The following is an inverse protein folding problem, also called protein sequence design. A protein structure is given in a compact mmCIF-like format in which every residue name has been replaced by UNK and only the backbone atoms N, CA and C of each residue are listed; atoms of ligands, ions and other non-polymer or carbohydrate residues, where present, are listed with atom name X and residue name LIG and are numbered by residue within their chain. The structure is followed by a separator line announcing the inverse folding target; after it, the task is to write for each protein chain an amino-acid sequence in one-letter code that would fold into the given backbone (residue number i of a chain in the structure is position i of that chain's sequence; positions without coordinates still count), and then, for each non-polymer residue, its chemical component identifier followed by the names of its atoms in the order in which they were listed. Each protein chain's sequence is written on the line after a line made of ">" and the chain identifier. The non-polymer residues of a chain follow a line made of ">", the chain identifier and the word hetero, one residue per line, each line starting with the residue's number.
data_IF_186662066329
#
_entry.id   IF_186662066329
#
_cell.length_a   1.000
_cell.length_b   1.000
_cell.length_c   1.000
_cell.angle_alpha   90.00
_cell.angle_beta   90.00
_cell.angle_gamma   90.00
#
_symmetry.space_group_name_H-M   'P 1'
#
loop_
_entity.id
_entity.type
_entity.pdbx_description
1 polymer ?
#
# COMPACT_ATOMS: atom_id res chain seq x y z
N UNK A 1 -6.10 2.29 -9.60
CA UNK A 1 -6.03 3.35 -9.66
C UNK A 1 -7.63 3.81 -9.23
N UNK A 2 -7.76 4.67 -8.33
CA UNK A 2 -9.24 4.84 -7.48
C UNK A 2 -9.38 6.45 -8.12
N UNK A 3 -10.97 6.47 -8.54
CA UNK A 3 -11.04 7.66 -9.49
C UNK A 3 -11.44 8.81 -8.32
N UNK A 4 -11.50 9.85 -8.35
CA UNK A 4 -12.41 10.84 -7.20
C UNK A 4 -13.53 11.03 -7.09
N UNK A 5 -14.52 10.53 -8.26
CA UNK A 5 -15.87 10.13 -7.84
C UNK A 5 -16.14 8.67 -6.88
N UNK A 6 -15.17 7.72 -6.85
CA UNK A 6 -15.24 6.53 -5.99
C UNK A 6 -14.86 7.25 -4.73
N UNK A 7 -14.94 8.18 -3.88
CA UNK A 7 -14.16 8.79 -3.15
C UNK A 7 -15.49 9.79 -1.63
N UNK A 8 -15.52 9.47 -1.01
CA UNK A 8 -16.05 10.32 0.18
C UNK A 8 -15.60 11.12 1.02
N UNK A 9 -15.38 12.12 1.21
CA UNK A 9 -14.72 13.08 1.92
C UNK A 9 -15.29 12.61 3.91
N UNK A 10 -14.19 12.34 4.60
CA UNK A 10 -14.02 12.17 6.06
C UNK A 10 -13.47 13.02 7.03
N UNK A 11 -14.07 13.66 8.15
CA UNK A 11 -13.33 13.94 8.99
C UNK A 11 -13.14 13.42 9.93
N UNK A 12 -11.53 13.70 10.63
CA UNK A 12 -11.28 12.69 11.76
C UNK A 12 -11.70 13.84 12.56
N UNK A 13 -11.33 12.65 13.97
CA UNK A 13 -11.53 13.40 15.31
C UNK A 13 -10.51 14.21 15.64
N UNK A 14 -9.45 14.36 15.13
CA UNK A 14 -8.65 15.75 15.32
C UNK A 14 -8.97 16.84 14.14
N UNK A 15 -9.88 16.86 13.60
CA UNK A 15 -10.30 17.82 12.38
C UNK A 15 -9.69 17.95 11.29
N UNK A 16 -8.64 16.72 10.67
CA UNK A 16 -8.93 16.47 9.49
C UNK A 16 -9.32 15.98 8.60
N UNK A 17 -9.42 16.67 7.06
CA UNK A 17 -9.98 16.02 6.36
C UNK A 17 -10.03 14.95 5.30
N UNK A 18 -10.21 13.47 5.25
CA UNK A 18 -9.40 12.93 4.23
C UNK A 18 -10.28 12.12 3.24
N UNK A 19 -10.03 12.14 2.19
CA UNK A 19 -10.36 11.40 1.27
C UNK A 19 -10.48 9.96 1.32
N UNK A 20 -11.87 8.99 1.07
CA UNK A 20 -11.89 7.33 1.46
C UNK A 20 -12.26 7.16 0.24
N UNK A 21 -12.14 5.97 0.12
CA UNK A 21 -13.22 5.43 -0.89
C UNK A 21 -14.58 5.02 -0.42
N UNK A 22 -15.42 4.85 -1.82
CA UNK A 22 -16.79 5.30 -0.94
C UNK A 22 -17.57 3.32 -0.51
N UNK A 23 -16.47 2.81 -0.28
CA UNK A 23 -16.65 1.53 0.19
C UNK A 23 -16.61 1.12 1.52
N UNK A 24 -15.81 2.70 2.55
CA UNK A 24 -16.27 2.84 4.01
C UNK A 24 -17.58 2.92 4.19
N UNK A 25 -17.81 1.89 5.21
CA UNK A 25 -19.26 1.98 5.22
C UNK A 25 -19.18 2.27 7.11
N UNK A 26 -20.65 2.26 7.60
CA UNK A 26 -21.14 2.59 9.35
C UNK A 26 -20.34 2.12 10.28
N UNK A 27 -19.16 0.71 9.95
CA UNK A 27 -18.23 0.10 10.71
C UNK A 27 -16.90 0.24 10.65
N UNK A 28 -16.63 1.28 9.92
CA UNK A 28 -15.31 1.65 9.80
C UNK A 28 -14.80 2.59 10.40
N UNK A 29 -13.69 2.42 11.68
CA UNK A 29 -12.91 3.60 12.11
C UNK A 29 -11.33 3.59 11.73
N UNK A 30 -10.97 4.96 11.45
CA UNK A 30 -9.87 5.09 10.95
C UNK A 30 -8.68 5.99 11.86
N UNK A 31 -8.16 5.35 12.26
CA UNK A 31 -6.51 6.10 13.08
C UNK A 31 -5.73 6.20 12.32
N UNK A 32 -5.39 7.58 13.01
CA UNK A 32 -3.99 7.78 12.25
C UNK A 32 -3.25 7.80 13.16
N UNK A 33 -2.01 7.23 12.93
CA UNK A 33 -0.76 6.96 13.74
C UNK A 33 0.49 7.56 13.37
N UNK A 34 1.56 7.57 14.49
CA UNK A 34 2.78 8.77 14.08
C UNK A 34 3.41 7.94 12.52
N UNK A 35 4.35 8.88 11.66
CA UNK A 35 4.89 7.93 10.78
C UNK A 35 4.41 7.72 9.64
N UNK A 36 3.01 8.69 9.18
CA UNK A 36 2.50 8.33 7.97
C UNK A 36 1.20 7.13 7.89
N UNK A 37 1.08 6.55 9.06
CA UNK A 37 0.26 4.91 9.18
C UNK A 37 -0.96 5.64 9.43
N UNK A 38 -2.21 4.73 8.52
CA UNK A 38 -3.50 4.86 8.94
C UNK A 38 -3.45 3.39 9.18
N UNK A 39 -4.52 2.96 10.42
CA UNK A 39 -5.23 2.00 9.83
C UNK A 39 -6.57 1.87 9.94
N UNK A 40 -7.52 1.22 9.09
CA UNK A 40 -8.43 1.33 9.23
C UNK A 40 -9.73 -0.20 9.19
N UNK A 41 -10.33 -0.07 10.79
CA UNK A 41 -10.78 -1.20 11.51
C UNK A 41 -12.01 -1.28 11.24
N UNK A 42 -12.39 -2.18 10.48
CA UNK A 42 -14.26 -2.22 10.17
C UNK A 42 -14.16 -3.61 11.31
N UNK A 43 -15.28 -3.04 12.18
CA UNK A 43 -15.59 -3.50 13.52
C UNK A 43 -16.49 -4.63 13.57
N UNK A 44 -17.31 -4.72 11.84
CA UNK A 44 -18.19 -5.88 11.87
C UNK A 44 -17.31 -6.83 10.95
N UNK A 45 -16.41 -6.62 10.33
CA UNK A 45 -15.72 -7.98 10.12
C UNK A 45 -14.47 -8.78 11.18
N UNK A 46 -14.05 -7.64 11.74
CA UNK A 46 -13.06 -7.61 12.69
C UNK A 46 -11.55 -7.33 11.57
N UNK A 47 -11.70 -7.03 10.67
CA UNK A 47 -10.64 -6.41 9.70
C UNK A 47 -10.12 -5.43 10.06
N UNK A 48 -8.53 -5.36 10.15
CA UNK A 48 -7.98 -3.94 10.12
C UNK A 48 -6.85 -3.70 8.90
N UNK A 49 -6.87 -2.88 8.38
CA UNK A 49 -6.31 -2.60 6.70
C UNK A 49 -5.76 -1.37 7.43
N UNK A 50 -3.90 -1.90 6.98
CA UNK A 50 -2.90 -0.91 7.88
C UNK A 50 -2.46 -0.67 6.33
N UNK A 51 -2.48 1.22 6.20
CA UNK A 51 -1.79 2.06 4.94
C UNK A 51 -0.68 2.90 5.47
N UNK A 52 0.26 3.28 4.65
CA UNK A 52 1.32 4.03 4.95
C UNK A 52 1.27 5.03 3.41
N UNK A 53 0.88 6.66 3.78
CA UNK A 53 1.00 7.70 3.19
C UNK A 53 2.32 7.96 2.27
N UNK A 54 2.39 7.73 0.62
CA UNK A 54 3.68 8.14 0.03
C UNK A 54 4.13 9.52 -0.05
N UNK A 55 4.61 9.66 -0.56
CA UNK A 55 5.57 11.17 -0.78
C UNK A 55 4.23 12.42 -1.49
N UNK A 56 3.32 11.60 -2.40
CA UNK A 56 2.26 11.94 -3.09
C UNK A 56 0.89 12.22 -2.30
N UNK A 57 0.85 11.74 -0.94
CA UNK A 57 -0.10 11.90 -0.39
C UNK A 57 -1.27 10.53 -0.82
N UNK A 58 -0.76 9.27 -1.01
CA UNK A 58 -1.90 8.62 -1.28
C UNK A 58 -1.91 7.33 -0.22
N UNK A 59 -2.54 6.76 0.15
CA UNK A 59 -2.14 5.97 1.18
C UNK A 59 -2.04 4.58 0.17
N UNK A 60 -0.91 3.75 0.56
CA UNK A 60 -0.53 2.51 -0.12
C UNK A 60 -0.79 1.39 1.03
N UNK A 61 -1.55 0.26 0.81
CA UNK A 61 -1.62 -0.88 1.61
C UNK A 61 -0.16 -1.36 1.98
N UNK A 62 0.23 -1.67 3.39
CA UNK A 62 0.97 -2.43 4.53
C UNK A 62 0.95 -4.04 4.47
N UNK A 63 -0.79 -3.93 4.73
CA UNK A 63 -0.97 -5.05 5.26
C UNK A 63 -2.13 -5.27 5.71
N UNK A 64 -3.08 -6.34 6.65
CA UNK A 64 -4.13 -6.81 7.35
C UNK A 64 -3.74 -7.97 8.60
N UNK A 65 -4.44 -7.20 9.52
CA UNK A 65 -5.20 -8.05 10.52
C UNK A 65 -6.09 -8.28 10.55
N UNK A 66 -6.99 -10.03 10.89
CA UNK A 66 -8.31 -10.24 10.90
C UNK A 66 -8.30 -10.61 12.37
N UNK A 67 -9.34 -9.67 13.14
CA UNK A 67 -9.80 -10.55 14.02
C UNK A 67 -11.34 -11.50 14.41
N UNK A 68 -10.69 -12.50 14.87
CA UNK A 68 -12.53 -13.52 15.25
C UNK A 68 -12.26 -13.83 16.25
N UNK A 69 -13.32 -14.06 17.18
CA UNK A 69 -13.87 -14.80 17.85
C UNK A 69 -14.83 -15.97 17.64
N UNK A 70 -14.11 -17.26 18.19
CA UNK A 70 -14.58 -18.57 18.24
C UNK A 70 -15.12 -19.44 19.31
N UNK A 71 -15.82 -19.61 19.76
CA UNK A 71 -15.84 -20.51 20.91
C UNK A 71 -15.20 -20.35 21.92
N UNK A 72 -15.18 -18.90 22.66
CA UNK A 72 -14.42 -18.59 23.31
C UNK A 72 -12.71 -18.46 23.18
N UNK A 73 -12.30 -18.65 22.21
CA UNK A 73 -11.16 -18.09 21.78
C UNK A 73 -10.81 -17.13 20.57
N UNK A 74 -10.04 -16.27 20.97
CA UNK A 74 -9.74 -15.13 19.95
C UNK A 74 -8.78 -15.19 18.96
N UNK A 75 -9.00 -15.73 17.53
CA UNK A 75 -7.77 -15.99 16.69
C UNK A 75 -7.47 -14.96 15.89
N UNK A 76 -6.40 -14.74 15.26
CA UNK A 76 -5.52 -13.68 15.01
C UNK A 76 -5.14 -14.09 13.79
N UNK A 77 -5.19 -13.43 12.24
CA UNK A 77 -4.43 -13.37 11.32
C UNK A 77 -4.26 -11.99 10.50
N UNK A 78 -2.53 -12.48 10.38
CA UNK A 78 -1.96 -11.46 9.88
C UNK A 78 -1.38 -11.62 8.47
N UNK A 79 -1.77 -10.65 7.76
CA UNK A 79 -0.96 -10.91 6.03
C UNK A 79 -0.32 -9.53 5.29
N UNK A 80 0.84 -9.37 5.10
CA UNK A 80 1.44 -8.53 4.53
C UNK A 80 1.04 -8.64 3.28
N UNK A 81 1.24 -7.57 2.83
CA UNK A 81 1.19 -6.75 1.15
C UNK A 81 2.46 -7.30 0.74
N UNK A 82 3.02 -7.67 0.05
CA UNK A 82 4.16 -7.98 -0.66
C UNK A 82 4.38 -7.12 -1.67
N UNK A 83 4.73 -5.97 -1.41
CA UNK A 83 4.97 -5.12 -2.62
C UNK A 83 5.87 -5.88 -3.73
N UNK A 84 5.39 -6.33 -5.07
CA UNK A 84 6.24 -6.66 -6.42
C UNK A 84 6.90 -5.34 -6.22
N UNK A 85 8.45 -5.86 -6.13
CA UNK A 85 9.26 -4.55 -6.65
C UNK A 85 8.97 -3.90 -7.89
N UNK A 86 8.70 -2.32 -7.33
CA UNK A 86 8.90 -1.73 -8.68
C UNK A 86 10.27 -1.59 -8.52
N UNK A 87 10.81 -2.20 -10.02
CA UNK A 87 12.27 -2.13 -10.36
C UNK A 87 12.27 -0.19 -10.39
N UNK A 88 13.13 0.47 -9.76
CA UNK A 88 13.77 1.35 -10.11
C UNK A 88 14.53 1.78 -11.57
N UNK A 89 14.01 1.52 -12.45
CA UNK A 89 15.44 2.30 -13.61
C UNK A 89 15.52 3.11 -13.19
N UNK A 90 16.84 3.75 -12.63
CA UNK A 90 17.54 4.54 -12.73
C UNK A 90 19.27 4.56 -12.87
N UNK A 91 19.38 5.31 -14.47
CA UNK A 91 20.12 5.27 -14.99
C UNK A 91 20.59 5.02 -16.81
N UNK A 92 20.27 6.31 -17.40
CA UNK A 92 20.65 6.33 -18.61
C UNK A 92 20.36 5.72 -20.00
N UNK A 93 19.99 6.31 -21.18
CA UNK A 93 19.59 5.37 -22.42
C UNK A 93 20.45 4.44 -23.19
N UNK A 94 20.37 3.11 -23.01
CA UNK A 94 21.19 2.29 -24.14
C UNK A 94 20.76 1.75 -25.26
N UNK A 95 21.07 2.51 -26.17
CA UNK A 95 20.54 2.36 -27.49
C UNK A 95 20.04 1.43 -28.06
N UNK A 96 19.12 1.86 -29.44
CA UNK A 96 18.78 0.19 -29.90
C UNK A 96 19.59 -0.87 -30.16
N UNK A 97 19.37 -1.73 -29.77
CA UNK A 97 19.70 -2.99 -30.32
C UNK A 97 19.10 -3.45 -31.82
N UNK A 98 19.99 -3.19 -32.59
CA UNK A 98 19.64 -4.23 -34.15
C UNK A 98 20.13 -5.08 -34.06
N UNK A 99 19.30 -6.45 -34.42
CA UNK A 99 19.72 -7.47 -34.36
C UNK A 99 20.96 -8.34 -34.82
N UNK A 100 21.96 -8.47 -33.95
CA UNK A 100 22.76 -9.70 -34.15
C UNK A 100 24.20 -9.15 -34.08
N UNK A 101 24.75 -9.39 -33.25
CA UNK A 101 26.70 -9.67 -32.96
C UNK A 101 26.75 -9.52 -31.61
N UNK A 102 27.41 -10.60 -31.45
CA UNK A 102 28.08 -11.25 -29.97
C UNK A 102 28.88 -10.30 -29.44
N UNK A 103 28.69 -10.27 -28.13
CA UNK A 103 29.75 -9.38 -27.02
C UNK A 103 30.93 -10.01 -27.07
N UNK A 104 32.13 -9.06 -27.47
CA UNK A 104 33.61 -9.26 -27.32
C UNK A 104 33.74 -9.15 -25.71
N UNK A 105 34.90 -10.31 -24.92
CA UNK A 105 34.97 -10.06 -23.76
C UNK A 105 36.06 -8.74 -23.46
N UNK A 106 36.20 -7.87 -22.75
CA UNK A 106 37.17 -6.87 -22.63
C UNK A 106 37.93 -7.69 -21.26
N UNK A 107 38.55 -8.36 -21.44
CA UNK A 107 40.07 -9.16 -20.65
C UNK A 107 41.33 -8.29 -21.09
N UNK A 108 41.66 -7.05 -20.81
CA UNK A 108 43.09 -7.29 -20.76
C UNK A 108 43.06 -5.65 -20.43
N UNK A 109 43.19 -5.57 -18.49
CA UNK A 109 43.98 -4.74 -18.07
C UNK A 109 45.49 -5.39 -17.57
N UNK A 110 46.83 -4.93 -18.14
CA UNK A 110 48.21 -4.98 -17.65
C UNK A 110 48.55 -4.56 -18.59
#
# INVERSE_FOLDING_TARGET
>A
MVRIKDTQLVETVAGTWLRFPNSFKKFNCLVELPGQLTMNINSKSGSIHIHKKDGNNVYQPLGELTLSVSSNQLQLGTHGVQQAGQLQYGGLPIGAYDKGEKPVRQSDAS
#
